data_IF_870487085875
#
_entry.id   IF_870487085875
#
_cell.length_a   1.000
_cell.length_b   1.000
_cell.length_c   1.000
_cell.angle_alpha   90.00
_cell.angle_beta   90.00
_cell.angle_gamma   90.00
#
_symmetry.space_group_name_H-M   'P 1'
#
loop_
_entity.id
_entity.type
_entity.pdbx_description
1 polymer ?
#
# COMPACT_ATOMS: atom_id res chain seq x y z
N UNK A 1 -13.83 10.23 0.88
CA UNK A 1 -14.13 11.46 1.41
C UNK A 1 -15.71 12.00 0.72
N UNK A 2 -16.16 12.52 1.90
CA UNK A 2 -17.47 12.97 0.94
C UNK A 2 -17.57 14.47 -0.24
N UNK A 3 -18.24 14.61 -1.42
CA UNK A 3 -18.12 15.17 -1.95
C UNK A 3 -18.67 16.93 -1.15
N UNK A 4 -18.08 17.73 -0.83
CA UNK A 4 -19.09 18.88 0.17
C UNK A 4 -18.20 20.46 -0.21
N UNK A 5 -19.28 21.27 -0.70
CA UNK A 5 -18.82 22.56 -1.00
C UNK A 5 -18.79 23.27 0.11
N UNK A 6 -17.59 23.86 0.27
CA UNK A 6 -17.41 25.40 1.32
C UNK A 6 -17.07 26.66 0.76
N UNK A 7 -18.18 27.43 0.62
CA UNK A 7 -17.71 29.22 -0.02
C UNK A 7 -17.72 28.63 -1.86
N UNK A 8 -16.83 28.71 -2.55
CA UNK A 8 -16.90 28.63 -3.62
C UNK A 8 -15.79 27.20 -4.03
N UNK A 9 -15.50 26.50 -3.27
CA UNK A 9 -14.84 25.28 -3.84
C UNK A 9 -15.70 24.13 -3.15
N UNK A 10 -15.35 23.33 -4.25
CA UNK A 10 -15.81 21.68 -4.07
C UNK A 10 -14.76 21.03 -3.22
N UNK A 11 -14.62 20.36 -2.77
CA UNK A 11 -13.95 19.50 -2.01
C UNK A 11 -14.23 18.21 -2.74
N UNK A 12 -13.34 17.16 -3.22
CA UNK A 12 -13.98 15.83 -4.16
C UNK A 12 -12.61 15.12 -3.37
N UNK A 13 -11.60 15.51 -3.04
CA UNK A 13 -10.32 14.14 -2.92
C UNK A 13 -9.49 14.85 -1.50
N UNK A 14 -8.54 13.83 -0.93
CA UNK A 14 -7.85 14.15 -0.05
C UNK A 14 -6.08 13.92 -0.49
N UNK A 15 -4.92 14.23 -1.07
CA UNK A 15 -4.21 13.80 -0.87
C UNK A 15 -3.00 13.40 0.56
N UNK A 16 -2.88 11.97 0.29
CA UNK A 16 -2.20 11.39 1.99
C UNK A 16 -1.12 11.39 1.21
N UNK A 17 0.51 11.69 2.13
CA UNK A 17 1.57 11.34 2.35
C UNK A 17 2.15 11.19 3.84
N UNK A 18 2.54 9.69 3.47
CA UNK A 18 3.36 8.93 4.44
C UNK A 18 4.31 8.72 4.90
N UNK A 19 5.38 9.52 5.36
CA UNK A 19 6.93 9.22 5.75
C UNK A 19 6.71 7.59 6.68
N UNK A 20 7.43 6.56 5.50
CA UNK A 20 7.32 5.03 5.59
C UNK A 20 7.98 5.21 7.21
N UNK A 21 9.33 5.56 7.22
CA UNK A 21 10.15 5.13 8.61
C UNK A 21 10.14 5.98 9.86
N UNK A 22 9.49 7.14 9.63
CA UNK A 22 8.98 7.84 11.02
C UNK A 22 7.47 8.17 10.88
N UNK A 23 6.65 7.26 10.41
CA UNK A 23 5.32 7.58 10.44
C UNK A 23 4.39 8.64 10.47
N UNK A 24 5.13 10.00 10.10
CA UNK A 24 5.08 10.85 9.45
C UNK A 24 3.97 11.31 9.10
N UNK A 25 2.71 11.81 8.92
CA UNK A 25 1.30 12.06 8.16
C UNK A 25 1.54 13.54 7.48
N UNK A 26 0.93 13.80 6.51
CA UNK A 26 1.14 15.00 5.74
C UNK A 26 -0.39 14.25 4.90
N UNK A 27 -1.57 15.67 4.92
CA UNK A 27 -3.14 15.35 4.41
C UNK A 27 -3.25 17.23 3.72
N UNK A 28 -3.22 16.54 2.18
CA UNK A 28 -3.92 17.91 1.95
C UNK A 28 -5.31 17.94 1.37
N UNK A 29 -6.60 18.78 1.38
CA UNK A 29 -7.53 18.61 0.29
C UNK A 29 -7.48 19.20 -0.88
N UNK A 30 -7.81 18.28 -2.04
CA UNK A 30 -7.84 18.80 -3.44
C UNK A 30 -9.43 18.79 -3.79
N UNK A 31 -9.59 20.49 -3.84
CA UNK A 31 -10.94 21.10 -4.17
C UNK A 31 -10.92 21.98 -5.33
N UNK A 32 -12.21 22.14 -5.97
CA UNK A 32 -12.04 23.04 -7.12
C UNK A 32 -13.29 24.10 -7.47
N UNK A 33 -12.87 24.75 -8.24
CA UNK A 33 -14.05 26.13 -8.32
C UNK A 33 -15.50 25.18 -9.09
N UNK A 34 -15.33 24.61 -10.01
CA UNK A 34 -16.47 24.15 -10.75
C UNK A 34 -16.16 22.44 -11.17
N UNK A 35 -17.17 22.22 -11.01
CA UNK A 35 -17.10 20.48 -11.43
C UNK A 35 -17.65 20.04 -12.97
N UNK A 36 -17.78 21.15 -13.98
CA UNK A 36 -18.11 20.97 -14.94
C UNK A 36 -17.29 19.51 -15.46
N UNK A 37 -16.46 19.12 -15.54
CA UNK A 37 -15.91 18.00 -16.03
C UNK A 37 -15.19 17.08 -14.64
N UNK A 38 -15.34 16.22 -13.91
CA UNK A 38 -14.60 15.63 -12.91
C UNK A 38 -13.26 14.79 -13.59
N UNK A 39 -13.07 14.13 -14.99
CA UNK A 39 -11.76 13.75 -15.33
C UNK A 39 -10.90 14.63 -15.95
N UNK A 40 -10.87 16.06 -15.40
CA UNK A 40 -10.30 17.04 -15.13
C UNK A 40 -9.90 17.49 -13.92
N UNK A 41 -10.22 16.88 -12.95
CA UNK A 41 -10.25 17.51 -11.34
C UNK A 41 -8.63 16.94 -10.85
N UNK A 42 -8.42 15.58 -10.80
CA UNK A 42 -7.31 14.80 -10.19
C UNK A 42 -6.22 14.45 -12.04
N UNK A 43 -5.91 15.58 -12.02
CA UNK A 43 -4.79 15.59 -13.18
C UNK A 43 -3.17 15.93 -12.34
N UNK A 44 -2.62 15.05 -12.65
CA UNK A 44 -0.81 15.14 -12.87
C UNK A 44 -0.23 16.70 -11.92
N UNK A 45 -0.68 18.16 -12.59
CA UNK A 45 -0.61 19.45 -12.43
C UNK A 45 -1.09 19.56 -10.90
N UNK A 46 -2.39 18.65 -10.59
CA UNK A 46 -3.04 19.38 -9.72
C UNK A 46 -2.34 18.59 -8.61
N UNK A 47 -2.08 17.30 -8.48
CA UNK A 47 -1.25 16.36 -7.20
C UNK A 47 -0.19 17.30 -7.51
N UNK A 48 0.96 17.88 -8.94
CA UNK A 48 1.95 18.39 -8.07
C UNK A 48 1.96 19.66 -7.48
N UNK A 49 1.01 20.13 -7.56
CA UNK A 49 1.03 21.75 -7.04
C UNK A 49 0.52 21.32 -5.76
N UNK A 50 -0.10 20.00 -5.27
CA UNK A 50 -0.75 20.02 -3.80
C UNK A 50 1.17 19.28 -3.22
N UNK A 51 1.24 18.48 -4.07
CA UNK A 51 2.82 18.05 -3.49
C UNK A 51 3.96 19.32 -3.01
N UNK A 52 4.19 20.41 -4.47
CA UNK A 52 4.83 21.73 -3.79
C UNK A 52 3.85 22.22 -2.37
N UNK A 53 2.95 22.71 -2.37
CA UNK A 53 2.28 23.10 -1.07
C UNK A 53 2.20 22.50 0.20
N UNK A 54 2.79 20.83 0.20
CA UNK A 54 2.65 20.09 1.46
C UNK A 54 4.37 20.04 1.88
N UNK A 55 5.37 20.12 0.38
CA UNK A 55 6.98 20.58 1.00
C UNK A 55 7.32 21.91 1.33
N UNK A 56 6.27 23.33 0.90
CA UNK A 56 7.03 24.47 0.76
C UNK A 56 6.11 24.90 1.69
N UNK A 57 5.43 24.34 2.92
CA UNK A 57 4.92 24.50 3.90
C UNK A 57 5.84 24.95 5.49
N UNK A 58 6.01 25.95 5.59
CA UNK A 58 7.26 26.27 6.61
C UNK A 58 6.54 24.74 8.31
N UNK A 59 5.46 24.73 8.47
CA UNK A 59 4.95 24.14 9.51
C UNK A 59 4.88 22.67 9.37
N UNK A 60 5.28 22.41 7.84
CA UNK A 60 5.27 20.61 7.67
C UNK A 60 6.46 20.42 7.92
N UNK A 61 7.01 18.86 9.10
CA UNK A 61 8.60 19.09 8.95
C UNK A 61 8.89 18.18 7.89
N UNK A 62 7.83 17.65 7.12
CA UNK A 62 8.54 16.59 5.87
C UNK A 62 9.33 17.62 4.69
N UNK A 63 10.85 16.86 4.92
CA UNK A 63 11.52 17.16 3.21
C UNK A 63 11.38 16.34 2.11
N UNK A 64 11.39 16.76 1.13
CA UNK A 64 12.09 16.10 0.26
C UNK A 64 12.71 14.67 0.52
N UNK A 65 11.71 13.56 0.36
CA UNK A 65 13.01 11.95 0.64
C UNK A 65 13.70 11.73 -0.53
N UNK A 66 14.17 10.47 -0.38
CA UNK A 66 15.12 9.77 -1.79
C UNK A 66 14.51 9.08 -3.19
N UNK A 67 13.58 9.12 -1.96
CA UNK A 67 12.52 7.69 -3.18
C UNK A 67 10.72 8.36 -2.48
N UNK A 68 10.26 8.16 -3.22
CA UNK A 68 8.66 8.31 -3.73
C UNK A 68 8.10 7.25 -3.92
N UNK A 69 6.87 6.07 -3.45
CA UNK A 69 5.97 5.10 -3.81
C UNK A 69 4.44 5.83 -4.01
N UNK A 70 4.35 5.50 -5.22
CA UNK A 70 2.78 6.32 -5.13
C UNK A 70 2.28 4.32 -6.23
N UNK A 71 1.07 4.44 -5.94
CA UNK A 71 0.21 3.78 -6.90
C UNK A 71 0.41 4.09 -8.69
N UNK A 72 -0.31 2.95 -9.57
CA UNK A 72 -0.05 2.94 -11.43
C UNK A 72 -0.86 4.25 -12.03
N UNK A 73 -1.51 5.35 -11.12
CA UNK A 73 -2.57 5.98 -10.95
C UNK A 73 -1.96 7.30 -12.24
N UNK A 74 -2.98 7.68 -13.10
CA UNK A 74 -2.29 8.57 -13.89
C UNK A 74 -2.02 9.78 -13.50
N UNK A 75 -3.09 10.36 -12.51
CA UNK A 75 -2.52 11.45 -11.78
C UNK A 75 -0.93 11.54 -11.23
N UNK A 76 -0.43 10.57 -11.09
CA UNK A 76 1.14 10.49 -10.50
C UNK A 76 2.09 10.63 -11.79
N UNK A 77 1.84 10.17 -13.18
CA UNK A 77 2.63 10.45 -14.07
C UNK A 77 2.78 11.90 -14.77
N UNK A 78 3.61 12.11 -15.83
CA UNK A 78 3.90 13.79 -16.42
C UNK A 78 4.36 14.64 -15.71
N UNK A 79 3.27 15.44 -14.98
CA UNK A 79 3.60 16.48 -14.31
C UNK A 79 4.26 16.48 -12.83
N UNK A 80 3.81 15.45 -12.46
CA UNK A 80 4.06 15.20 -11.12
C UNK A 80 5.33 14.29 -11.21
N UNK A 81 5.54 13.46 -12.33
CA UNK A 81 7.08 12.72 -12.52
C UNK A 81 8.31 14.00 -12.45
N UNK A 82 8.26 14.74 -13.36
CA UNK A 82 8.44 15.81 -13.57
C UNK A 82 9.06 16.38 -12.41
N UNK A 83 8.30 16.96 -11.43
CA UNK A 83 8.35 17.99 -10.36
C UNK A 83 9.48 16.49 -9.50
N UNK A 84 8.81 15.67 -9.10
CA UNK A 84 9.57 14.41 -8.31
C UNK A 84 10.96 14.45 -8.49
N UNK A 85 10.99 14.47 -10.13
CA UNK A 85 12.94 14.33 -10.47
C UNK A 85 13.40 15.96 -10.31
N UNK A 86 13.00 16.42 -10.80
CA UNK A 86 13.34 18.49 -10.45
C UNK A 86 14.20 18.07 -9.03
N UNK A 87 13.28 17.56 -8.13
CA UNK A 87 13.73 17.73 -6.18
C UNK A 87 14.98 16.77 -6.44
N UNK A 88 15.14 16.03 -7.32
CA UNK A 88 16.38 15.00 -6.98
C UNK A 88 15.12 13.57 -6.58
N UNK A 89 14.37 13.25 -6.20
CA UNK A 89 13.73 11.91 -5.88
C UNK A 89 13.51 11.20 -6.66
N UNK A 90 13.47 9.80 -6.19
CA UNK A 90 13.26 8.77 -7.70
C UNK A 90 11.74 8.07 -6.98
N UNK A 91 11.59 8.09 -8.02
CA UNK A 91 9.79 7.83 -8.02
C UNK A 91 9.71 6.43 -8.42
N UNK A 92 8.89 5.45 -7.61
CA UNK A 92 8.62 4.02 -7.92
C UNK A 92 7.46 3.85 -7.71
N UNK A 93 6.48 2.93 -8.74
CA UNK A 93 5.69 2.41 -8.97
C UNK A 93 5.08 1.23 -8.31
N UNK A 94 4.26 1.13 -7.22
CA UNK A 94 3.76 0.26 -6.77
C UNK A 94 3.06 -0.89 -7.61
N UNK A 95 3.72 -2.36 -7.39
CA UNK A 95 3.48 -3.36 -7.99
C UNK A 95 2.23 -3.88 -7.65
N UNK A 96 1.59 -4.01 -6.49
CA UNK A 96 1.30 -4.41 -5.83
C UNK A 96 0.30 -3.13 -4.88
N UNK A 97 -0.97 -3.32 -4.26
CA UNK A 97 -1.83 -3.06 -3.55
C UNK A 97 -0.97 -2.90 -1.77
N UNK A 98 -0.73 -4.13 -1.74
CA UNK A 98 0.34 -3.94 -0.22
C UNK A 98 1.55 -3.34 -0.17
N UNK A 99 1.99 -2.95 -1.49
CA UNK A 99 3.23 -1.92 -1.18
C UNK A 99 2.79 -0.71 -0.75
N UNK A 100 1.38 -0.21 -0.98
CA UNK A 100 0.66 1.10 -0.12
C UNK A 100 -0.08 0.97 0.94
N UNK A 101 -0.08 -0.50 1.70
CA UNK A 101 -1.00 -1.14 3.03
C UNK A 101 -0.97 0.21 3.70
N UNK A 102 0.54 0.82 4.18
CA UNK A 102 0.92 1.98 4.94
C UNK A 102 -0.28 2.84 4.88
N UNK A 103 -0.22 3.36 3.67
CA UNK A 103 -0.87 4.46 3.59
C UNK A 103 -2.32 4.13 3.33
N UNK A 104 -2.72 2.79 2.85
CA UNK A 104 -4.11 2.58 2.65
C UNK A 104 -4.91 2.41 4.51
N UNK A 105 -3.53 1.62 5.72
CA UNK A 105 -4.07 1.60 6.96
C UNK A 105 -4.42 3.41 7.54
N UNK A 106 -3.22 4.59 6.98
CA UNK A 106 -3.18 5.74 7.47
C UNK A 106 -5.02 6.27 7.19
N UNK A 107 -5.22 6.42 5.60
CA UNK A 107 -6.29 6.64 4.94
C UNK A 107 -7.84 5.87 5.59
N UNK A 108 -7.66 4.91 6.30
CA UNK A 108 -8.88 4.50 7.05
C UNK A 108 -8.65 4.80 8.52
N UNK A 109 -7.26 4.91 8.94
CA UNK A 109 -7.55 5.49 10.80
C UNK A 109 -8.10 7.27 10.37
N UNK A 110 -7.48 7.87 9.01
CA UNK A 110 -8.12 9.62 9.16
C UNK A 110 -9.85 9.57 8.88
N UNK A 111 -10.76 8.68 8.10
CA UNK A 111 -11.70 8.60 8.00
C UNK A 111 -12.53 7.83 9.00
N UNK A 112 -11.76 7.08 9.83
CA UNK A 112 -12.42 6.66 11.75
C UNK A 112 -12.24 8.04 12.60
N UNK A 113 -11.10 8.81 12.02
CA UNK A 113 -11.32 9.74 13.01
C UNK A 113 -11.91 11.43 12.87
N UNK A 114 -12.50 11.24 11.44
CA UNK A 114 -12.94 12.41 11.08
C UNK A 114 -14.48 12.34 11.29
N UNK A 115 -15.01 11.33 10.63
CA UNK A 115 -16.41 11.14 10.49
C UNK A 115 -17.70 10.50 11.55
N UNK A 116 -16.73 10.39 12.61
CA UNK A 116 -17.87 10.53 14.10
C UNK A 116 -18.22 11.84 14.26
N UNK A 117 -16.98 13.27 14.27
CA UNK A 117 -17.60 14.53 14.06
C UNK A 117 -18.63 15.04 13.22
N UNK A 118 -18.13 14.35 12.20
CA UNK A 118 -19.05 14.89 10.64
C UNK A 118 -20.39 13.96 11.20
N UNK A 119 -20.72 13.11 11.65
CA UNK A 119 -21.66 12.02 11.85
C UNK A 119 -22.52 13.14 13.42
N UNK A 120 -22.01 12.85 14.25
CA UNK A 120 -22.34 13.90 15.45
C UNK A 120 -23.15 15.20 15.26
N UNK A 121 -22.46 16.12 14.34
CA UNK A 121 -22.90 17.18 13.69
C UNK A 121 -24.24 17.31 12.80
N UNK A 122 -24.32 15.94 11.60
CA UNK A 122 -25.43 15.77 11.21
C UNK A 122 -26.58 15.55 11.50
N UNK A 123 -26.57 14.40 12.11
CA UNK A 123 -27.45 14.06 13.52
C UNK A 123 -28.01 15.55 14.40
N UNK A 124 -27.27 16.40 14.76
CA UNK A 124 -27.64 17.50 15.94
C UNK A 124 -28.40 18.39 14.94
N UNK A 125 -27.90 18.75 13.38
CA UNK A 125 -27.82 19.77 12.74
C UNK A 125 -29.25 20.10 12.03
N UNK A 126 -29.85 18.40 11.60
CA UNK A 126 -30.94 17.80 10.56
C UNK A 126 -31.21 18.70 9.08
N UNK A 127 -31.28 19.67 9.28
CA UNK A 127 -31.73 20.56 8.28
C UNK A 127 -30.60 20.98 7.25
N UNK A 128 -28.86 20.87 7.82
CA UNK A 128 -28.15 20.77 6.67
C UNK A 128 -27.15 19.59 6.88
N UNK A 129 -26.21 19.74 5.89
CA UNK A 129 -25.04 18.57 5.65
C UNK A 129 -23.49 19.36 6.34
N UNK A 130 -23.46 18.52 7.29
CA UNK A 130 -21.67 19.33 8.21
C UNK A 130 -20.89 19.49 7.21
N UNK A 131 -20.04 20.26 6.97
CA UNK A 131 -18.79 20.07 6.49
C UNK A 131 -17.89 20.43 7.96
N UNK A 132 -17.67 19.70 8.47
CA UNK A 132 -16.91 19.96 9.69
C UNK A 132 -15.77 19.13 9.59
N UNK A 133 -15.66 18.20 8.82
CA UNK A 133 -14.67 17.28 8.15
C UNK A 133 -13.44 18.08 7.64
N UNK A 134 -14.15 18.94 6.85
CA UNK A 134 -12.70 19.90 6.25
C UNK A 134 -12.14 20.75 7.36
N UNK A 135 -12.46 21.31 8.03
CA UNK A 135 -11.77 22.14 9.27
C UNK A 135 -10.87 21.17 10.12
N UNK A 136 -11.81 19.86 10.58
CA UNK A 136 -10.89 19.18 11.62
C UNK A 136 -10.43 18.25 10.57
N UNK A 137 -9.93 18.22 9.22
CA UNK A 137 -9.11 17.18 8.70
C UNK A 137 -7.45 17.73 9.31
N UNK A 138 -6.79 19.21 9.88
CA UNK A 138 -5.74 19.42 10.22
C UNK A 138 -5.64 19.10 11.65
N UNK A 139 -6.56 19.24 11.97
CA UNK A 139 -6.81 19.04 13.96
C UNK A 139 -6.40 17.29 13.85
N UNK A 140 -7.24 16.60 13.14
CA UNK A 140 -7.35 15.17 13.04
C UNK A 140 -5.54 14.77 12.79
N UNK A 141 -4.94 15.25 11.49
CA UNK A 141 -3.78 14.64 11.25
C UNK A 141 -2.41 15.26 12.17
N UNK A 142 -2.52 16.44 13.08
CA UNK A 142 -1.65 16.89 13.76
C UNK A 142 -2.31 16.42 15.19
N UNK A 143 -2.85 15.40 15.39
CA UNK A 143 -3.45 14.90 16.66
C UNK A 143 -2.76 13.37 16.61
N UNK A 144 -3.25 12.99 14.78
CA UNK A 144 -2.11 11.73 15.01
C UNK A 144 -0.52 11.66 14.86
N UNK A 145 -0.08 12.71 14.52
CA UNK A 145 1.10 12.95 14.69
C UNK A 145 2.27 13.21 15.81
N UNK A 146 1.01 13.94 17.08
CA UNK A 146 1.44 14.00 18.27
C UNK A 146 1.16 13.13 19.29
N UNK A 147 0.15 12.36 18.34
CA UNK A 147 0.01 10.85 19.48
C UNK A 147 1.22 9.20 19.02
N UNK A 148 1.86 9.24 20.79
CA UNK A 148 2.33 8.20 20.67
C UNK A 148 1.81 7.40 19.98
N UNK A 149 2.83 6.58 18.64
CA UNK A 149 2.81 5.26 18.17
C UNK A 149 3.12 4.16 18.71
N UNK A 150 2.77 2.98 19.24
CA UNK A 150 3.18 2.03 19.78
C UNK A 150 4.51 1.17 18.92
N UNK A 151 4.67 1.61 17.62
CA UNK A 151 5.79 0.82 17.00
C UNK A 151 7.04 1.56 17.10
N UNK A 152 6.73 3.16 17.38
CA UNK A 152 7.86 3.93 17.66
C UNK A 152 8.51 4.02 19.24
N UNK A 153 7.29 3.92 19.74
CA UNK A 153 7.47 4.09 21.72
C UNK A 153 7.15 5.96 21.82
N UNK A 154 7.61 6.73 20.42
CA UNK A 154 7.24 8.45 20.56
C UNK A 154 6.26 8.72 19.73
N UNK A 155 5.99 9.84 19.63
CA UNK A 155 5.12 10.68 18.30
C UNK A 155 6.04 10.55 17.48
N UNK A 156 4.79 10.58 16.25
CA UNK A 156 5.81 10.87 14.68
C UNK A 156 6.38 12.34 14.62
N UNK A 157 5.76 13.48 15.16
CA UNK A 157 6.63 15.04 15.38
C UNK A 157 7.69 14.91 15.84
N UNK A 158 8.22 14.27 17.17
CA UNK A 158 9.36 14.22 17.59
C UNK A 158 10.46 13.11 17.13
N UNK A 159 10.11 12.38 16.46
CA UNK A 159 10.77 11.46 15.82
C UNK A 159 11.38 11.92 14.28
N UNK A 160 10.51 12.86 13.99
CA UNK A 160 11.11 13.35 12.63
C UNK A 160 12.67 14.38 12.84
N UNK A 161 12.62 15.01 14.33
CA UNK A 161 13.53 15.85 15.20
C UNK A 161 14.90 14.71 15.28
N UNK A 162 14.44 13.27 15.12
CA UNK A 162 15.79 12.39 15.59
C UNK A 162 16.48 12.39 14.31
N UNK A 163 17.76 11.75 14.25
CA UNK A 163 18.94 11.06 13.76
C UNK A 163 18.26 9.87 13.50
N UNK A 164 17.67 9.09 14.33
CA UNK A 164 17.89 7.51 13.79
C UNK A 164 16.35 7.50 15.07
N UNK A 165 15.40 6.29 14.52
CA UNK A 165 14.42 5.93 15.64
C UNK A 165 14.14 4.60 15.35
N UNK A 166 14.28 3.57 16.63
CA UNK A 166 14.16 2.17 16.90
C UNK A 166 12.85 2.08 16.50
N UNK A 167 12.33 0.82 15.69
CA UNK A 167 10.98 0.67 15.18
C UNK A 167 10.83 -0.59 15.51
N UNK A 168 9.31 -0.69 16.40
CA UNK A 168 9.32 -1.90 16.81
C UNK A 168 8.37 -2.71 15.66
N UNK A 169 8.56 -4.12 15.36
CA UNK A 169 7.75 -4.67 14.13
C UNK A 169 6.19 -4.55 14.38
N UNK A 170 5.34 -4.71 13.31
CA UNK A 170 4.18 -4.58 13.69
C UNK A 170 3.30 -5.51 14.05
N UNK A 171 3.90 -6.73 14.34
CA UNK A 171 3.26 -8.09 15.03
C UNK A 171 4.70 -8.66 15.51
N UNK A 172 4.04 -8.98 16.89
CA UNK A 172 5.31 -9.83 17.42
C UNK A 172 5.55 -11.41 16.41
N UNK A 173 7.21 -11.76 16.03
CA UNK A 173 7.20 -12.53 15.29
C UNK A 173 7.67 -13.69 16.72
N UNK A 174 6.73 -14.73 16.28
CA UNK A 174 7.06 -16.17 17.26
C UNK A 174 8.00 -16.90 17.06
N UNK A 175 8.79 -16.85 15.79
CA UNK A 175 9.92 -17.71 15.88
C UNK A 175 11.21 -17.26 15.36
N UNK A 176 12.59 -17.74 14.69
CA UNK A 176 13.29 -17.04 14.03
C UNK A 176 13.29 -16.45 13.33
N UNK A 177 14.05 -15.56 13.27
CA UNK A 177 14.10 -14.15 11.78
C UNK A 177 15.30 -13.53 11.25
N UNK A 178 15.29 -13.40 10.46
CA UNK A 178 17.06 -13.02 9.47
C UNK A 178 17.84 -14.28 9.31
N UNK A 179 18.70 -14.19 10.10
CA UNK A 179 19.92 -15.32 9.43
C UNK A 179 19.44 -16.02 10.55
N UNK A 180 18.68 -15.89 11.76
CA UNK A 180 18.47 -17.00 12.51
C UNK A 180 17.07 -18.49 11.50
N UNK A 181 16.42 -17.31 10.71
CA UNK A 181 15.44 -18.24 9.94
C UNK A 181 16.57 -19.33 9.32
N UNK A 182 15.40 -20.45 9.05
CA UNK A 182 16.30 -21.72 8.18
C UNK A 182 15.75 -21.02 6.35
N UNK A 183 16.16 -20.77 5.46
CA UNK A 183 16.16 -20.39 4.74
C UNK A 183 15.99 -22.06 3.57
N UNK A 184 14.09 -21.32 2.88
CA UNK A 184 13.88 -22.85 1.68
C UNK A 184 15.17 -22.68 0.98
N UNK A 185 15.49 -24.11 0.48
CA UNK A 185 16.82 -24.16 -1.27
C UNK A 185 15.64 -23.92 -1.79
N UNK A 186 16.52 -23.55 -2.93
CA UNK A 186 16.26 -23.31 -4.44
C UNK A 186 15.58 -24.43 -4.95
N UNK A 187 15.90 -25.44 -4.89
CA UNK A 187 15.59 -26.93 -5.56
C UNK A 187 13.77 -27.27 -5.28
N UNK A 188 13.27 -26.66 -3.75
CA UNK A 188 12.51 -26.97 -3.49
C UNK A 188 11.06 -26.52 -3.84
N UNK A 189 10.10 -27.39 -4.53
CA UNK A 189 8.83 -27.20 -5.10
C UNK A 189 7.92 -25.99 -4.04
N UNK A 190 7.36 -24.88 -4.39
CA UNK A 190 6.63 -24.76 -3.65
C UNK A 190 5.04 -23.84 -4.70
N UNK A 191 3.92 -23.82 -3.57
CA UNK A 191 2.78 -23.17 -3.93
C UNK A 191 3.05 -21.97 -3.00
N UNK A 192 2.38 -20.85 -3.61
CA UNK A 192 2.34 -19.82 -2.52
C UNK A 192 0.40 -19.53 -2.15
N UNK A 193 0.62 -18.73 -0.77
CA UNK A 193 -0.42 -18.73 -0.54
C UNK A 193 -1.60 -17.51 -1.72
N UNK A 194 -2.99 -18.04 -1.86
CA UNK A 194 -3.95 -16.79 -2.40
C UNK A 194 -4.38 -15.89 -1.80
N UNK A 195 -4.35 -14.94 -2.16
CA UNK A 195 -4.82 -13.50 -1.37
C UNK A 195 -6.37 -13.05 -2.57
N UNK A 196 -7.39 -12.58 -2.12
CA UNK A 196 -8.03 -11.79 -2.82
C UNK A 196 -7.84 -11.16 -4.29
N UNK A 197 -6.82 -10.60 -4.38
CA UNK A 197 -5.86 -9.83 -5.32
C UNK A 197 -5.41 -11.03 -6.75
N UNK A 198 -5.11 -12.40 -6.38
CA UNK A 198 -5.03 -13.41 -7.09
C UNK A 198 -5.91 -13.61 -7.54
N UNK A 199 -7.42 -13.47 -6.98
CA UNK A 199 -8.17 -14.47 -8.02
C UNK A 199 -8.90 -13.30 -9.02
N UNK A 200 -8.92 -14.40 -10.34
CA UNK A 200 -10.01 -13.04 -11.53
C UNK A 200 -10.99 -12.05 -11.14
N UNK A 201 -11.41 -12.41 -9.77
CA UNK A 201 -12.72 -11.34 -9.63
C UNK A 201 -12.52 -10.45 -8.68
N UNK A 202 -11.69 -10.74 -7.64
CA UNK A 202 -10.67 -9.89 -6.85
C UNK A 202 -11.60 -9.91 -5.49
N UNK A 203 -12.63 -11.22 -5.12
CA UNK A 203 -13.31 -12.00 -4.13
C UNK A 203 -13.15 -13.00 -4.03
N UNK A 204 -12.98 -13.58 -2.97
CA UNK A 204 -12.94 -14.87 -2.38
C UNK A 204 -14.25 -15.50 -1.78
N UNK A 205 -14.86 -16.72 -2.86
CA UNK A 205 -15.73 -17.60 -2.56
C UNK A 205 -15.52 -18.63 -1.86
N UNK A 206 -16.50 -19.34 -0.88
CA UNK A 206 -16.21 -20.61 0.31
C UNK A 206 -15.66 -21.91 -0.74
N UNK A 207 -15.64 -22.06 -1.68
CA UNK A 207 -14.99 -23.05 -2.51
C UNK A 207 -13.73 -22.80 -3.32
N UNK A 208 -12.84 -21.54 -3.11
CA UNK A 208 -11.49 -20.98 -3.96
C UNK A 208 -10.62 -21.58 -2.91
N UNK A 209 -9.61 -22.37 -3.38
CA UNK A 209 -8.13 -22.74 -3.35
C UNK A 209 -7.73 -21.83 -2.49
N UNK A 210 -6.62 -22.45 -1.29
CA UNK A 210 -6.35 -21.63 -0.40
C UNK A 210 -5.03 -21.23 -1.10
N UNK A 211 -4.48 -22.12 -2.19
CA UNK A 211 -2.75 -21.95 -2.80
C UNK A 211 -3.23 -22.04 -3.95
N UNK A 212 -1.92 -21.70 -4.77
CA UNK A 212 -1.69 -21.46 -6.03
C UNK A 212 -1.78 -22.50 -6.61
N UNK A 213 -2.89 -22.55 -7.75
CA UNK A 213 -2.71 -23.89 -8.67
C UNK A 213 -1.70 -24.46 -9.45
N UNK A 214 -0.85 -23.42 -9.69
CA UNK A 214 0.79 -23.91 -10.23
C UNK A 214 1.91 -23.75 -9.33
N UNK A 215 2.64 -24.77 -9.59
CA UNK A 215 4.03 -24.93 -8.91
C UNK A 215 4.97 -23.98 -9.02
N UNK A 216 5.83 -23.70 -8.64
CA UNK A 216 7.39 -22.34 -8.90
C UNK A 216 8.67 -23.19 -8.05
N UNK A 217 9.21 -22.87 -8.57
CA UNK A 217 10.85 -22.31 -7.98
C UNK A 217 11.05 -21.37 -7.29
N UNK A 218 11.68 -21.58 -5.77
CA UNK A 218 12.20 -20.00 -5.48
C UNK A 218 14.06 -19.80 -6.29
N UNK A 219 13.33 -18.72 -7.24
CA UNK A 219 14.42 -17.93 -7.74
C UNK A 219 15.41 -17.30 -7.05
N UNK A 220 14.73 -16.45 -6.48
CA UNK A 220 15.89 -15.60 -5.30
C UNK A 220 15.64 -15.69 -3.87
N UNK A 221 16.23 -15.46 -3.28
CA UNK A 221 15.56 -15.14 -1.94
C UNK A 221 16.87 -14.13 -1.06
N UNK A 222 16.12 -13.33 -0.36
CA UNK A 222 16.72 -12.17 0.30
C UNK A 222 16.83 -12.20 2.15
N UNK A 223 18.05 -12.49 2.83
CA UNK A 223 17.91 -12.51 3.70
C UNK A 223 18.55 -10.71 4.79
N UNK A 224 17.69 -10.36 5.41
CA UNK A 224 18.17 -9.26 6.45
C UNK A 224 17.98 -9.25 7.52
N UNK A 225 19.06 -8.68 9.02
CA UNK A 225 18.95 -8.92 9.91
C UNK A 225 17.29 -8.60 10.38
N UNK A 226 16.35 -8.95 11.26
CA UNK A 226 15.41 -8.56 12.25
C UNK A 226 14.52 -8.72 10.59
N UNK A 227 14.43 -9.02 9.71
CA UNK A 227 13.67 -9.18 8.88
C UNK A 227 13.51 -10.24 8.27
N UNK A 228 11.99 -11.09 8.05
CA UNK A 228 11.68 -12.58 7.45
C UNK A 228 12.55 -12.66 5.99
N UNK A 229 12.81 -14.10 6.22
CA UNK A 229 13.36 -13.87 4.56
C UNK A 229 12.32 -13.53 3.57
N UNK A 230 12.48 -12.84 2.39
CA UNK A 230 11.50 -12.41 1.05
C UNK A 230 12.40 -13.67 0.10
N UNK A 231 11.08 -14.46 -0.59
CA UNK A 231 11.56 -15.53 -1.88
C UNK A 231 10.97 -14.60 -2.55
N UNK A 232 11.59 -14.90 -4.18
CA UNK A 232 11.31 -15.03 -5.29
C UNK A 232 10.53 -15.67 -5.73
N UNK A 233 9.05 -15.81 -6.92
CA UNK A 233 9.22 -17.09 -7.20
C UNK A 233 9.03 -17.24 -9.00
N UNK A 234 9.54 -18.57 -9.63
CA UNK A 234 9.14 -18.69 -10.81
C UNK A 234 8.38 -19.67 -10.97
N UNK A 235 7.44 -20.00 -12.31
CA UNK A 235 6.79 -20.62 -12.49
C UNK A 235 7.08 -22.37 -13.04
N UNK A 236 6.95 -23.63 -12.77
CA UNK A 236 7.84 -24.41 -13.17
C UNK A 236 6.67 -24.42 -14.45
N UNK A 237 7.62 -24.23 -15.47
CA UNK A 237 7.00 -24.71 -16.72
C UNK A 237 6.41 -26.65 -17.04
N UNK A 238 4.76 -26.64 -16.37
CA UNK A 238 4.54 -28.04 -16.98
C UNK A 238 4.43 -27.80 -18.13
N UNK A 239 5.21 -29.33 -19.25
CA UNK A 239 5.33 -29.30 -20.45
C UNK A 239 4.20 -29.52 -20.99
N UNK A 240 3.70 -29.65 -22.69
CA UNK A 240 3.23 -30.23 -23.32
C UNK A 240 2.35 -28.15 -23.82
N UNK A 241 2.65 -28.18 -25.23
CA UNK A 241 2.87 -28.89 -26.34
C UNK A 241 3.57 -28.18 -27.23
N UNK A 242 4.00 -28.57 -29.04
CA UNK A 242 5.06 -27.44 -29.66
C UNK A 242 4.15 -26.06 -30.55
N UNK A 243 3.89 -25.20 -29.44
CA UNK A 243 3.40 -23.89 -29.40
C UNK A 243 4.39 -23.46 -29.21
N UNK A 244 5.00 -22.36 -28.84
CA UNK A 244 5.87 -21.62 -29.21
C UNK A 244 5.62 -20.31 -27.83
N UNK A 245 4.76 -20.48 -27.74
CA UNK A 245 4.04 -19.11 -26.54
C UNK A 245 3.72 -19.16 -25.39
N UNK A 246 4.24 -20.57 -24.24
CA UNK A 246 4.09 -20.38 -23.36
C UNK A 246 4.99 -19.24 -22.38
N UNK A 247 4.34 -18.35 -22.26
CA UNK A 247 4.85 -17.10 -20.81
C UNK A 247 4.84 -17.82 -19.60
N UNK A 248 5.84 -17.93 -18.96
CA UNK A 248 6.35 -18.35 -17.84
C UNK A 248 6.08 -17.00 -16.88
N UNK A 249 5.16 -17.55 -16.06
CA UNK A 249 4.73 -16.59 -14.98
C UNK A 249 5.11 -16.41 -13.82
N UNK A 250 5.70 -14.91 -13.52
CA UNK A 250 6.55 -14.40 -12.07
C UNK A 250 5.33 -13.96 -11.32
N UNK A 251 5.09 -13.89 -10.15
CA UNK A 251 4.07 -13.58 -9.59
C UNK A 251 4.73 -12.10 -8.90
N UNK A 252 4.32 -10.56 -9.16
CA UNK A 252 4.44 -9.25 -9.08
C UNK A 252 5.21 -9.22 -7.86
N UNK A 253 4.78 -10.17 -6.87
CA UNK A 253 5.24 -9.59 -4.85
C UNK A 253 6.53 -10.83 -4.73
N UNK A 254 7.09 -10.41 -3.40
CA UNK A 254 7.84 -11.53 -2.89
C UNK A 254 6.83 -12.06 -2.02
N UNK A 255 7.32 -13.31 -1.28
CA UNK A 255 6.62 -13.91 -0.33
C UNK A 255 7.07 -14.14 0.96
N UNK A 256 6.47 -14.40 2.62
CA UNK A 256 7.68 -15.21 3.35
C UNK A 256 7.39 -16.03 3.54
N UNK A 257 8.15 -17.45 4.62
CA UNK A 257 7.99 -18.55 4.81
C UNK A 257 6.84 -19.34 4.67
N UNK A 258 6.02 -18.56 5.56
CA UNK A 258 4.33 -18.99 5.81
C UNK A 258 3.11 -18.59 4.49
N UNK A 259 3.90 -18.11 3.49
CA UNK A 259 3.07 -17.87 2.73
C UNK A 259 3.43 -18.88 1.59
N UNK A 260 4.15 -19.88 1.89
CA UNK A 260 4.85 -20.95 1.42
C UNK A 260 4.54 -22.24 1.24
N UNK A 261 3.84 -22.86 0.87
CA UNK A 261 3.44 -24.40 1.52
C UNK A 261 4.34 -25.22 0.29
N UNK A 262 5.19 -25.98 0.70
CA UNK A 262 6.57 -26.48 0.41
C UNK A 262 5.44 -28.39 -0.37
N UNK A 263 6.21 -28.36 -1.91
CA UNK A 263 5.75 -29.20 -2.09
C UNK A 263 6.85 -31.02 -2.26
N UNK A 264 6.35 -32.10 -1.48
CA UNK A 264 7.48 -32.85 -1.29
C UNK A 264 7.27 -33.55 -2.53
N UNK A 265 8.43 -34.29 -2.67
CA UNK A 265 8.96 -34.66 -4.47
C UNK A 265 7.89 -35.85 -4.55
N UNK A 266 7.61 -36.64 -3.06
CA UNK A 266 6.20 -37.87 -3.29
C UNK A 266 5.12 -37.53 -3.55
N UNK A 267 5.01 -35.98 -4.16
CA UNK A 267 3.47 -35.82 -4.04
C UNK A 267 2.59 -36.00 -5.09
N UNK A 268 2.02 -36.83 -5.34
CA UNK A 268 1.08 -37.65 -6.18
C UNK A 268 0.05 -36.41 -6.79
N UNK A 269 -0.15 -35.85 -8.10
CA UNK A 269 -1.26 -35.29 -8.61
C UNK A 269 -1.95 -35.99 -8.79
N UNK A 270 -3.21 -35.17 -9.19
CA UNK A 270 -4.98 -35.85 -8.93
C UNK A 270 -4.31 -36.49 -10.60
N UNK A 271 -5.10 -37.63 -10.88
CA UNK A 271 -4.71 -38.58 -12.08
C UNK A 271 -5.21 -37.62 -12.91
N UNK A 272 -4.91 -37.30 -14.30
CA UNK A 272 -5.70 -36.64 -15.63
C UNK A 272 -6.91 -36.99 -15.79
N UNK A 273 -7.32 -38.38 -15.81
CA UNK A 273 -8.64 -39.41 -15.64
C UNK A 273 -9.96 -38.42 -15.20
N UNK A 274 -9.49 -37.94 -13.83
CA UNK A 274 -10.41 -36.82 -13.27
C UNK A 274 -11.01 -35.56 -13.99
N UNK A 275 -9.86 -35.46 -15.23
CA UNK A 275 -10.94 -34.18 -15.42
C UNK A 275 -11.10 -34.77 -17.43
N UNK A 276 -10.96 -36.05 -17.32
CA UNK A 276 -12.35 -36.63 -18.56
C UNK A 276 -13.56 -36.05 -17.83
N UNK A 277 -14.75 -35.60 -17.98
CA UNK A 277 -16.04 -36.39 -18.32
C UNK A 277 -17.02 -35.73 -19.36
#
# INVERSE_FOLDING_TARGET
>A
MPYDKVGQITYLFCLNIVNVALRYKASILIGVYSVKDRQGILISATIARSLEKIYDDPECSLIWLKLLITDRGSEFKGDCEKLIKKHGVKIQKAKSKYTMGIVERYNRTLVEKLFPSQNASDLLILDRRSRAWVKNLLIVVENINNSITCQLGISPVDAIKEKEVFVKPSYLWGGPIGFDEEKLSSDVLVRYLLYPIDLEDGRRRAGDLNWSSHIYYIRESMVQKNQPVLYWLEEVPFGLTDDDDYVVKYPERSFVREELMVILFDTELLPQWVLTN
#
